data_IF_412139030499
#
_entry.id   IF_412139030499
#
_cell.length_a   1.000
_cell.length_b   1.000
_cell.length_c   1.000
_cell.angle_alpha   90.00
_cell.angle_beta   90.00
_cell.angle_gamma   90.00
#
_symmetry.space_group_name_H-M   'P 1'
#
loop_
_entity.id
_entity.type
_entity.pdbx_description
1 polymer ?
#
# COMPACT_ATOMS: atom_id res chain seq x y z
N UNK A 1 12.13 1.21 1.44
CA UNK A 1 12.93 1.93 1.11
C UNK A 1 12.56 3.31 0.64
N UNK A 2 13.22 4.19 1.20
CA UNK A 2 12.33 5.84 0.37
C UNK A 2 12.99 6.53 -0.85
N UNK A 3 12.34 6.96 -1.24
CA UNK A 3 12.80 7.06 -3.04
C UNK A 3 12.15 8.79 -3.12
N UNK A 4 12.77 9.73 -3.20
CA UNK A 4 12.14 10.91 -3.85
C UNK A 4 12.69 11.11 -5.13
N UNK A 5 10.97 10.72 -6.28
CA UNK A 5 11.47 10.89 -7.13
C UNK A 5 11.20 12.07 -8.69
N UNK A 6 11.44 13.47 -7.89
CA UNK A 6 11.52 14.65 -8.53
C UNK A 6 10.18 15.62 -8.58
N UNK A 7 8.80 14.33 -8.21
CA UNK A 7 8.06 15.25 -8.84
C UNK A 7 6.88 15.31 -7.43
N UNK A 8 7.89 15.69 -6.13
CA UNK A 8 7.10 16.23 -4.96
C UNK A 8 6.52 14.50 -4.55
N UNK A 9 6.81 13.40 -4.68
CA UNK A 9 6.46 11.88 -4.83
C UNK A 9 7.12 11.53 -3.42
N UNK A 10 6.92 10.65 -2.89
CA UNK A 10 7.29 9.89 -1.45
C UNK A 10 6.52 8.82 -1.33
N UNK A 11 7.62 7.78 -1.88
CA UNK A 11 7.38 6.23 -1.37
C UNK A 11 7.21 5.82 0.13
N UNK A 12 6.57 5.12 0.57
CA UNK A 12 6.36 4.36 1.78
C UNK A 12 6.54 3.15 1.11
N UNK A 13 7.40 2.02 1.69
CA UNK A 13 7.22 0.72 1.28
C UNK A 13 7.16 0.09 3.24
N UNK A 14 6.20 -0.54 3.67
CA UNK A 14 6.19 -1.02 4.53
C UNK A 14 5.92 -2.37 4.97
N UNK A 15 6.55 -3.21 5.61
CA UNK A 15 6.39 -4.39 6.02
C UNK A 15 5.10 -4.21 6.87
N UNK A 16 3.74 -5.37 7.05
CA UNK A 16 2.75 -5.10 8.25
C UNK A 16 2.90 -5.94 8.62
N UNK A 17 2.99 -6.05 10.23
CA UNK A 17 2.43 -7.70 11.15
C UNK A 17 4.09 -9.23 10.55
N UNK A 18 5.19 -8.33 10.10
CA UNK A 18 6.12 -8.88 10.24
C UNK A 18 7.73 -8.04 9.88
N UNK A 19 9.15 -8.71 9.93
CA UNK A 19 10.28 -8.02 9.61
C UNK A 19 10.63 -8.02 8.45
N UNK A 20 11.22 -6.79 8.00
CA UNK A 20 11.98 -6.61 7.01
C UNK A 20 13.32 -7.75 6.31
N UNK A 21 13.82 -7.68 5.53
CA UNK A 21 14.58 -8.90 4.95
C UNK A 21 16.22 -8.85 6.05
N UNK A 22 16.10 -7.77 6.83
CA UNK A 22 17.08 -7.70 7.64
C UNK A 22 16.89 -8.30 8.81
N UNK A 23 15.49 -8.25 9.16
CA UNK A 23 15.06 -9.02 10.31
C UNK A 23 14.67 -7.87 11.10
N UNK A 24 14.18 -7.02 11.29
CA UNK A 24 13.92 -5.10 11.91
C UNK A 24 12.48 -5.41 11.21
N UNK A 25 11.67 -5.73 12.45
CA UNK A 25 10.19 -5.69 12.31
C UNK A 25 9.79 -3.65 12.96
N UNK A 26 9.19 -3.11 12.17
CA UNK A 26 9.10 -1.96 12.72
C UNK A 26 7.72 -1.51 13.09
N UNK A 27 7.08 -2.92 13.46
CA UNK A 27 5.49 -3.07 13.96
C UNK A 27 4.32 -1.93 13.28
N UNK A 28 4.92 -1.93 11.88
CA UNK A 28 3.80 -0.99 11.22
C UNK A 28 2.21 -1.75 11.41
N UNK A 29 0.77 -1.15 11.58
CA UNK A 29 -0.25 -1.81 12.17
C UNK A 29 -1.32 -1.43 11.67
N UNK A 30 -2.02 -1.85 10.60
CA UNK A 30 -3.56 -1.52 10.39
C UNK A 30 -4.69 -1.49 11.04
N UNK A 31 -4.89 -0.40 11.37
CA UNK A 31 -6.22 0.22 12.61
C UNK A 31 -7.33 -0.16 12.58
N UNK A 32 -8.28 -0.31 12.93
CA UNK A 32 -9.79 -1.18 12.91
C UNK A 32 -10.29 -0.13 11.76
N UNK A 33 -10.11 1.33 11.83
CA UNK A 33 -10.85 1.96 10.90
C UNK A 33 -9.97 1.93 9.47
N UNK A 34 -8.89 0.97 9.46
CA UNK A 34 -8.36 0.95 7.76
C UNK A 34 -7.11 1.39 7.62
N UNK A 35 -6.83 2.79 8.54
CA UNK A 35 -6.03 3.46 8.60
C UNK A 35 -4.33 2.96 8.67
N UNK A 36 -3.26 3.00 8.46
CA UNK A 36 -1.84 2.56 8.70
C UNK A 36 -1.39 3.15 9.64
N UNK A 37 -1.36 2.64 10.91
CA UNK A 37 0.13 3.23 11.67
C UNK A 37 1.61 2.77 11.05
N UNK A 38 1.88 3.84 10.34
CA UNK A 38 3.35 3.57 9.58
C UNK A 38 4.63 4.60 10.87
N UNK A 39 5.39 3.36 11.24
CA UNK A 39 6.67 4.04 11.92
C UNK A 39 7.88 3.93 11.21
N UNK A 40 8.71 5.11 11.55
CA UNK A 40 9.99 5.52 10.37
C UNK A 40 10.81 4.21 11.26
N UNK A 41 11.65 5.02 10.14
CA UNK A 41 13.09 4.80 10.35
C UNK A 41 13.98 4.12 11.87
N UNK A 42 14.78 3.79 12.28
CA UNK A 42 15.47 3.37 13.07
C UNK A 42 15.63 4.78 13.62
N UNK A 43 15.57 5.86 14.43
CA UNK A 43 16.24 7.27 14.53
C UNK A 43 15.49 8.52 13.99
N UNK A 44 14.41 8.06 13.18
CA UNK A 44 13.72 9.09 12.53
C UNK A 44 13.59 9.72 13.54
N UNK A 45 13.15 11.36 12.85
CA UNK A 45 12.40 12.32 13.23
C UNK A 45 11.55 12.94 12.71
N UNK A 46 10.54 13.74 13.29
CA UNK A 46 9.99 14.72 12.70
C UNK A 46 11.03 15.81 11.61
N UNK A 47 11.79 15.82 11.92
CA UNK A 47 12.79 16.99 11.82
C UNK A 47 13.17 16.87 10.78
N UNK A 48 13.28 15.81 10.53
CA UNK A 48 14.30 15.17 9.24
C UNK A 48 13.61 15.72 7.69
N UNK A 49 14.45 16.10 7.01
CA UNK A 49 13.85 16.66 5.74
C UNK A 49 12.43 15.74 4.97
N UNK A 50 12.79 14.65 4.91
CA UNK A 50 12.37 13.71 4.12
C UNK A 50 10.66 13.63 4.76
N UNK A 51 10.71 13.63 6.35
CA UNK A 51 9.79 13.41 6.71
C UNK A 51 8.37 14.85 6.82
N UNK A 52 9.24 16.21 6.92
CA UNK A 52 8.87 17.30 6.80
C UNK A 52 8.18 16.81 4.92
N UNK A 53 9.07 17.02 3.85
CA UNK A 53 8.62 16.92 2.25
C UNK A 53 7.45 15.77 2.52
N UNK A 54 7.27 14.80 3.08
CA UNK A 54 6.22 14.26 2.96
C UNK A 54 4.70 14.64 3.31
N UNK A 55 4.71 15.45 4.81
CA UNK A 55 3.41 16.23 5.09
C UNK A 55 3.48 17.19 4.63
N UNK A 56 3.97 17.70 3.49
CA UNK A 56 3.28 18.95 2.75
C UNK A 56 2.41 18.67 1.95
N UNK A 57 1.36 19.33 1.78
CA UNK A 57 -0.12 19.56 1.19
C UNK A 57 0.17 18.71 -0.30
N UNK A 58 1.06 19.18 -1.14
CA UNK A 58 1.23 19.36 -2.24
C UNK A 58 2.04 17.73 -2.58
N UNK A 59 2.95 17.00 -1.41
CA UNK A 59 3.81 16.18 -1.67
C UNK A 59 2.75 14.98 -1.61
N UNK A 60 2.96 13.87 -2.51
CA UNK A 60 1.75 12.66 -2.99
C UNK A 60 3.24 11.35 -2.26
N UNK A 61 1.95 10.68 -0.86
CA UNK A 61 2.66 9.80 -0.13
C UNK A 61 2.01 8.35 -1.64
N UNK A 62 2.57 7.59 -1.98
CA UNK A 62 2.62 6.64 -2.59
C UNK A 62 3.05 5.57 -1.48
N UNK A 63 1.56 4.44 -0.65
CA UNK A 63 2.34 3.58 0.34
C UNK A 63 1.88 2.05 -0.17
N UNK A 64 2.93 1.14 -0.37
CA UNK A 64 3.04 0.01 -0.40
C UNK A 64 3.15 -0.61 0.70
N UNK A 65 2.36 -1.80 0.91
CA UNK A 65 2.80 -2.75 1.86
C UNK A 65 2.84 -4.37 1.57
N UNK A 66 3.52 -5.04 2.30
CA UNK A 66 2.94 -6.76 2.83
C UNK A 66 2.95 -7.20 3.40
N UNK A 67 3.21 -8.54 4.24
CA UNK A 67 2.53 -9.18 5.15
C UNK A 67 4.03 -10.24 5.80
N UNK A 68 4.11 -10.69 4.38
CA UNK A 68 5.43 -11.55 4.25
C UNK A 68 6.65 -10.91 4.00
N UNK A 69 7.92 -11.80 4.00
CA UNK A 69 9.30 -11.09 3.61
C UNK A 69 9.50 -11.38 2.06
N UNK A 70 8.57 -12.44 1.52
CA UNK A 70 8.53 -12.57 -0.31
C UNK A 70 7.56 -12.27 -0.85
N UNK A 71 6.35 -11.76 0.16
CA UNK A 71 5.19 -11.25 -0.41
C UNK A 71 5.26 -10.28 -1.34
N UNK A 72 4.78 -9.90 -2.58
CA UNK A 72 4.24 -9.13 -3.46
C UNK A 72 3.77 -8.04 -2.83
N UNK A 73 4.59 -6.48 -3.31
CA UNK A 73 4.44 -5.39 -2.36
C UNK A 73 2.87 -5.24 -3.15
N UNK A 74 1.44 -4.51 -1.80
CA UNK A 74 0.68 -4.54 -2.56
C UNK A 74 0.40 -2.76 -2.44
N UNK A 75 0.10 -1.75 -3.24
CA UNK A 75 -0.46 -0.74 -3.28
C UNK A 75 -1.61 -0.22 -2.81
N UNK A 76 -1.28 0.01 -2.05
CA UNK A 76 -2.29 1.29 -1.05
C UNK A 76 -3.45 2.58 -1.42
N UNK A 77 -2.98 2.49 -2.49
CA UNK A 77 -3.31 4.29 -2.72
C UNK A 77 -2.44 5.16 -2.50
N UNK A 78 -2.95 6.56 -2.27
CA UNK A 78 -2.28 7.86 -2.01
C UNK A 78 -2.82 7.96 -1.12
N UNK A 79 -2.13 8.38 0.19
CA UNK A 79 -2.36 8.32 1.77
C UNK A 79 -2.10 9.93 2.13
N UNK A 80 -2.99 10.12 3.42
CA UNK A 80 -3.29 11.40 3.61
C UNK A 80 -2.70 11.42 5.00
N UNK A 81 -1.95 12.20 5.43
CA UNK A 81 -1.53 12.23 6.99
C UNK A 81 -3.00 12.67 8.18
N UNK A 82 -3.15 11.31 8.67
CA UNK A 82 -4.47 11.75 9.97
C UNK A 82 -4.13 12.45 11.32
N UNK A 83 -2.43 11.67 11.59
CA UNK A 83 -2.15 11.57 13.24
C UNK A 83 -0.68 11.60 13.07
N UNK A 84 0.08 12.29 13.47
CA UNK A 84 1.46 12.64 13.60
C UNK A 84 2.21 12.86 14.74
N UNK A 85 3.13 11.74 15.64
CA UNK A 85 3.53 11.90 16.93
C UNK A 85 4.70 11.92 16.59
N UNK A 86 5.40 13.26 17.32
CA UNK A 86 6.73 13.51 17.90
C UNK A 86 7.50 12.67 18.50
N UNK A 87 7.64 11.17 17.84
CA UNK A 87 8.43 10.19 18.68
C UNK A 87 9.39 10.12 17.86
N UNK A 88 10.56 8.85 18.48
CA UNK A 88 11.85 8.40 17.70
C UNK A 88 11.64 6.92 17.39
N UNK A 89 11.46 6.51 16.74
CA UNK A 89 11.55 6.99 15.62
C UNK A 89 9.95 8.01 15.07
N UNK A 90 9.36 8.62 14.17
CA UNK A 90 8.10 9.20 13.94
C UNK A 90 7.64 8.12 13.47
N UNK A 91 6.10 8.72 14.04
CA UNK A 91 4.97 7.89 13.98
C UNK A 91 4.14 8.65 13.11
N UNK A 92 3.33 7.93 12.09
CA UNK A 92 2.36 9.09 11.42
C UNK A 92 1.43 7.78 10.74
N UNK A 93 0.28 8.31 11.59
CA UNK A 93 -1.30 7.53 10.91
C UNK A 93 -1.86 7.74 9.45
N UNK A 94 -1.46 7.03 8.58
CA UNK A 94 -2.47 7.44 6.89
C UNK A 94 -3.71 6.92 7.06
N UNK A 95 -4.43 7.62 6.01
CA UNK A 95 -5.57 7.43 5.68
C UNK A 95 -5.63 7.52 4.22
N UNK A 96 -6.24 6.67 3.47
CA UNK A 96 -6.56 6.02 2.51
C UNK A 96 -7.96 6.84 1.72
N UNK A 97 -8.44 6.83 0.24
CA UNK A 97 -9.16 7.12 -0.47
C UNK A 97 -10.16 5.82 -0.46
N UNK A 98 -11.15 6.12 -0.48
CA UNK A 98 -12.28 4.99 0.17
C UNK A 98 -12.40 4.04 -1.15
N UNK A 99 -12.18 4.06 -2.19
CA UNK A 99 -11.59 3.56 -3.64
C UNK A 99 -10.28 2.44 -3.15
N UNK A 100 -9.36 2.80 -2.48
CA UNK A 100 -8.39 2.37 -1.98
C UNK A 100 -8.36 1.18 -1.21
N UNK A 101 -9.49 1.78 0.04
CA UNK A 101 -9.87 0.63 1.19
C UNK A 101 -10.51 -0.01 0.56
N UNK A 102 -11.36 -0.31 -0.63
CA UNK A 102 -12.30 -0.95 -0.94
C UNK A 102 -11.67 -2.20 -1.43
N UNK A 103 -10.79 -1.69 -2.44
CA UNK A 103 -9.60 -2.41 -3.39
C UNK A 103 -9.00 -3.28 -2.13
N UNK A 104 -8.65 -2.86 -1.30
CA UNK A 104 -7.41 -3.69 -0.16
C UNK A 104 -8.79 -4.86 0.61
N UNK A 105 -10.35 -4.46 0.61
CA UNK A 105 -10.98 -5.43 1.36
C UNK A 105 -11.18 -6.65 0.13
N UNK A 106 -11.30 -6.23 -1.19
CA UNK A 106 -11.55 -7.07 -1.79
C UNK A 106 -10.64 -8.03 -2.61
N UNK A 107 -9.84 -7.72 -2.08
CA UNK A 107 -7.82 -8.30 -2.22
C UNK A 107 -7.68 -9.39 -1.19
N UNK A 108 -8.04 -8.77 0.16
CA UNK A 108 -7.86 -9.86 1.30
C UNK A 108 -8.93 -10.48 1.42
N UNK A 109 -10.21 -10.42 1.03
CA UNK A 109 -11.04 -11.38 0.73
C UNK A 109 -11.48 -12.51 -0.12
N UNK A 110 -10.49 -11.81 -1.41
CA UNK A 110 -10.18 -13.21 -2.70
C UNK A 110 -8.81 -13.70 -2.16
N UNK A 111 -7.92 -13.27 -1.39
CA UNK A 111 -6.53 -13.91 -0.88
C UNK A 111 -7.07 -15.13 0.03
N UNK A 112 -7.50 -14.96 0.95
CA UNK A 112 -8.36 -16.02 1.82
C UNK A 112 -9.57 -17.33 1.29
N UNK A 113 -9.31 -16.82 0.28
CA UNK A 113 -10.30 -17.70 -0.96
C UNK A 113 -8.95 -18.66 -1.56
N UNK A 114 -7.93 -17.80 -2.27
CA UNK A 114 -7.05 -18.44 -3.38
C UNK A 114 -5.68 -18.82 -2.49
N UNK A 115 -5.06 -20.03 -1.96
CA UNK A 115 -4.38 -20.36 -1.49
C UNK A 115 -3.41 -21.21 -2.60
N UNK A 116 -3.98 -21.32 -3.90
CA UNK A 116 -3.59 -21.68 -5.05
C UNK A 116 -3.88 -20.62 -6.38
N UNK A 117 -2.38 -20.23 -7.16
CA UNK A 117 -2.56 -19.70 -8.03
C UNK A 117 -2.35 -18.30 -8.18
N UNK A 118 -1.43 -17.59 -8.28
CA UNK A 118 -0.62 -16.47 -8.00
C UNK A 118 -0.22 -16.09 -9.77
N UNK A 119 -1.17 -15.53 -10.54
CA UNK A 119 -1.09 -14.84 -11.64
C UNK A 119 -2.37 -13.56 -11.75
N UNK A 120 -3.24 -13.30 -10.51
CA UNK A 120 -3.67 -12.29 -11.08
C UNK A 120 -3.25 -10.56 -10.29
N UNK A 121 -1.77 -10.75 -10.67
CA UNK A 121 -1.23 -9.48 -9.44
C UNK A 121 -0.88 -8.62 -10.81
N UNK A 122 -1.42 -8.35 -12.27
CA UNK A 122 -1.08 -7.86 -13.29
C UNK A 122 -2.58 -7.10 -13.55
N UNK A 123 -3.56 -7.62 -13.62
CA UNK A 123 -4.61 -7.20 -13.69
C UNK A 123 -5.86 -6.32 -13.30
N UNK A 124 -5.21 -5.91 -12.04
CA UNK A 124 -6.01 -4.76 -11.12
C UNK A 124 -5.68 -3.37 -10.84
N UNK A 125 -4.75 -2.74 -11.53
CA UNK A 125 -3.84 -2.18 -11.81
C UNK A 125 -4.70 -1.35 -13.03
N UNK A 126 -4.98 -2.43 -14.21
CA UNK A 126 -5.49 -1.61 -14.84
C UNK A 126 -6.96 -1.62 -15.03
N UNK A 127 -7.94 -2.09 -14.13
CA UNK A 127 -9.07 -2.09 -13.45
C UNK A 127 -9.58 -0.61 -12.51
N UNK A 128 -7.98 -0.26 -12.36
CA UNK A 128 -8.19 1.00 -11.72
C UNK A 128 -7.57 2.17 -11.70
N UNK A 129 -7.30 2.12 -13.48
CA UNK A 129 -7.12 2.90 -14.18
C UNK A 129 -7.55 3.54 -15.56
N UNK A 130 -8.66 2.98 -15.99
CA UNK A 130 -9.50 3.03 -17.08
C UNK A 130 -10.34 3.76 -16.79
N UNK A 131 -9.85 5.37 -17.32
CA UNK A 131 -11.19 6.30 -17.68
C UNK A 131 -11.91 5.87 -18.99
N UNK A 132 -13.15 6.05 -18.80
CA UNK A 132 -14.55 5.18 -19.35
C UNK A 132 -13.52 4.60 -20.60
N UNK A 133 -14.22 3.86 -21.50
CA UNK A 133 -14.97 2.99 -22.57
C UNK A 133 -15.31 1.74 -22.55
N UNK A 134 -16.89 1.73 -22.55
CA UNK A 134 -17.54 0.60 -22.34
C UNK A 134 -17.33 0.16 -24.16
N UNK A 135 -17.04 -1.19 -23.89
CA UNK A 135 -17.10 -1.79 -24.99
C UNK A 135 -16.07 -3.55 -24.28
N UNK A 136 -17.29 -4.51 -24.29
CA UNK A 136 -17.12 -5.76 -24.70
C UNK A 136 -15.52 -6.45 -24.78
N UNK A 137 -15.66 -7.37 -23.18
CA UNK A 137 -15.14 -8.46 -23.43
C UNK A 137 -15.71 -9.74 -23.42
N UNK A 138 -16.00 -10.44 -24.64
CA UNK A 138 -17.24 -11.26 -24.86
C UNK A 138 -15.92 -12.62 -24.22
N UNK A 139 -16.42 -12.88 -23.05
CA UNK A 139 -16.27 -14.50 -22.32
C UNK A 139 -16.49 -16.01 -23.49
N UNK A 140 -15.88 -16.11 -23.85
CA UNK A 140 -16.17 -17.43 -25.21
C UNK A 140 -15.26 -18.18 -23.72
N UNK A 141 -16.33 -19.30 -23.67
CA UNK A 141 -16.03 -20.52 -23.36
C UNK A 141 -15.18 -21.24 -23.83
N UNK A 142 -14.47 -21.85 -22.78
CA UNK A 142 -13.59 -23.15 -22.55
C UNK A 142 -14.66 -24.13 -21.83
N UNK A 143 -15.24 -24.67 -22.80
CA UNK A 143 -15.69 -25.76 -22.87
C UNK A 143 -15.30 -26.63 -22.19
N UNK A 144 -15.24 -27.73 -21.47
CA UNK A 144 -14.95 -28.84 -21.12
C UNK A 144 -15.02 -29.87 -22.18
N UNK A 145 -13.55 -30.91 -22.80
CA UNK A 145 -13.58 -31.86 -23.32
C UNK A 145 -12.75 -32.87 -22.72
N UNK A 146 -13.83 -33.82 -21.92
CA UNK A 146 -13.56 -35.33 -21.60
C UNK A 146 -11.75 -35.91 -21.34
#
# INVERSE_FOLDING_TARGET
>A
MKKNLGDNTVVIFANVGSSDPLGINYDNVWESNGDLSWIGKTRSKLTDKVIQEMLIEECKVLVFTRSGKRDPWFYNGIATPVDIQDETPVIIRWSFEERAIRARAEYQGSALQSSEDNTYNLLYVASATNLGTSEELDVRKIEHKL
#
